data_IF_124230340362
#
_entry.id   IF_124230340362
#
_cell.length_a   1.000
_cell.length_b   1.000
_cell.length_c   1.000
_cell.angle_alpha   90.00
_cell.angle_beta   90.00
_cell.angle_gamma   90.00
#
_symmetry.space_group_name_H-M   'P 1'
#
loop_
_entity.id
_entity.type
_entity.pdbx_description
1 polymer ?
#
# COMPACT_ATOMS: atom_id res chain seq x y z
N UNK A 1 19.96 11.31 7.72
CA UNK A 1 19.36 10.32 7.42
C UNK A 1 19.04 8.82 8.58
N UNK A 2 17.98 8.47 9.08
CA UNK A 2 17.87 8.03 10.49
C UNK A 2 17.94 6.51 10.28
N UNK A 3 19.15 5.39 10.75
CA UNK A 3 19.45 4.68 10.54
C UNK A 3 18.17 3.19 10.88
N UNK A 4 17.15 3.06 10.34
CA UNK A 4 16.13 2.26 11.13
C UNK A 4 16.92 0.72 10.74
N UNK A 5 17.25 -0.08 11.91
CA UNK A 5 17.14 -1.66 11.30
C UNK A 5 15.81 -1.92 11.05
N UNK A 6 15.06 -2.26 9.81
CA UNK A 6 14.04 -2.74 9.49
C UNK A 6 14.24 -4.24 9.64
N UNK A 7 13.40 -5.15 10.35
CA UNK A 7 13.76 -6.46 10.37
C UNK A 7 13.74 -7.20 8.76
N UNK A 8 14.74 -7.18 8.21
CA UNK A 8 15.37 -7.69 6.59
C UNK A 8 15.38 -9.36 6.77
N UNK A 9 14.93 -10.05 5.99
CA UNK A 9 15.21 -11.26 6.27
C UNK A 9 16.80 -11.21 5.43
N UNK A 10 17.71 -12.51 5.99
CA UNK A 10 18.99 -12.04 4.98
C UNK A 10 19.12 -12.81 4.08
N UNK A 11 17.78 -13.39 3.77
CA UNK A 11 17.29 -14.36 2.58
C UNK A 11 17.20 -13.14 0.74
N UNK A 12 16.35 -12.26 1.87
CA UNK A 12 16.05 -11.48 0.40
C UNK A 12 16.98 -10.57 -0.47
N UNK A 13 16.99 -10.85 -1.66
CA UNK A 13 17.71 -9.82 -2.86
C UNK A 13 17.58 -8.53 -2.42
N UNK A 14 18.89 -7.91 -2.97
CA UNK A 14 18.78 -6.52 -3.07
C UNK A 14 17.50 -6.25 -3.74
N UNK A 15 17.23 -6.62 -4.40
CA UNK A 15 15.73 -5.72 -5.31
C UNK A 15 14.49 -6.09 -3.98
N UNK A 16 14.42 -6.72 -3.53
CA UNK A 16 13.21 -7.12 -2.92
C UNK A 16 13.33 -6.13 -1.36
N UNK A 17 14.27 -6.00 -0.74
CA UNK A 17 14.91 -4.76 -0.04
C UNK A 17 14.20 -3.43 -0.38
N UNK A 18 14.98 -3.12 -1.71
CA UNK A 18 14.45 -1.88 -2.04
C UNK A 18 12.94 -2.07 -2.01
N UNK A 19 12.29 -3.04 -2.53
CA UNK A 19 10.61 -2.92 -2.71
C UNK A 19 10.09 -2.69 -1.39
N UNK A 20 10.58 -3.56 -0.15
CA UNK A 20 10.46 -3.18 1.20
C UNK A 20 10.16 -1.97 1.71
N UNK A 21 11.75 -1.12 1.65
CA UNK A 21 12.13 -0.29 2.02
C UNK A 21 10.97 1.14 1.63
N UNK A 22 10.94 0.83 0.05
CA UNK A 22 10.04 1.52 -0.43
C UNK A 22 9.03 1.85 0.09
N UNK A 23 8.25 1.11 0.74
CA UNK A 23 6.55 0.86 0.78
C UNK A 23 6.37 1.06 1.95
N UNK A 24 7.86 0.98 3.17
CA UNK A 24 7.92 1.53 4.07
C UNK A 24 8.20 3.18 4.39
N UNK A 25 8.51 4.08 3.56
CA UNK A 25 9.09 5.28 3.53
C UNK A 25 7.67 5.59 2.74
N UNK A 26 6.82 4.83 1.95
CA UNK A 26 5.43 5.10 1.47
C UNK A 26 4.38 5.28 2.72
N UNK A 27 4.40 4.70 4.01
CA UNK A 27 3.78 4.56 4.93
C UNK A 27 4.08 5.31 5.72
N UNK A 28 5.39 6.33 6.04
CA UNK A 28 5.65 7.10 6.32
C UNK A 28 5.42 8.29 5.56
N UNK A 29 5.49 8.43 4.37
CA UNK A 29 5.22 9.82 4.23
C UNK A 29 3.34 9.73 4.21
N UNK A 30 2.50 8.66 4.01
CA UNK A 30 0.80 8.92 4.18
C UNK A 30 0.81 9.66 5.23
N UNK A 31 1.99 9.66 6.74
CA UNK A 31 1.38 10.16 8.01
C UNK A 31 2.16 11.65 8.07
N UNK A 32 3.06 11.79 7.33
CA UNK A 32 4.03 13.39 7.61
C UNK A 32 3.11 14.40 6.25
N UNK A 33 2.97 13.56 5.13
CA UNK A 33 3.19 15.07 3.96
C UNK A 33 2.15 14.18 3.12
N UNK A 34 1.55 13.30 3.13
CA UNK A 34 0.48 12.54 2.16
C UNK A 34 2.14 12.05 0.90
N UNK A 35 1.04 11.27 0.58
CA UNK A 35 1.30 10.40 -0.76
C UNK A 35 0.41 10.57 -1.78
N UNK A 36 0.65 10.36 -3.12
CA UNK A 36 -0.38 10.17 -4.61
C UNK A 36 -0.99 8.46 -4.48
N UNK A 37 -2.13 8.50 -4.48
CA UNK A 37 -2.35 6.73 -4.19
C UNK A 37 -2.08 6.22 -4.97
N UNK A 38 -1.51 6.34 -6.09
CA UNK A 38 -1.43 5.32 -7.29
C UNK A 38 0.16 4.98 -6.85
N UNK A 39 0.85 5.83 -6.22
CA UNK A 39 2.40 5.29 -5.82
C UNK A 39 2.55 4.68 -4.46
N UNK A 40 1.20 4.99 -3.52
CA UNK A 40 1.40 4.19 -2.27
C UNK A 40 1.03 3.07 -2.56
N UNK A 41 -0.51 2.39 -3.75
CA UNK A 41 -1.07 1.39 -4.19
C UNK A 41 0.33 0.35 -4.67
N UNK A 42 1.05 1.26 -5.48
CA UNK A 42 1.56 0.21 -6.75
C UNK A 42 2.94 -0.15 -5.52
N UNK A 43 3.80 0.59 -4.43
CA UNK A 43 4.83 0.45 -3.78
C UNK A 43 4.38 -0.98 -2.72
N UNK A 44 2.58 -0.92 -2.28
CA UNK A 44 2.00 -1.97 -1.21
C UNK A 44 2.14 -3.02 -2.25
N UNK A 45 2.07 -3.08 -3.39
CA UNK A 45 2.08 -4.38 -4.18
C UNK A 45 3.15 -4.87 -4.60
N UNK A 46 4.24 -3.98 -4.81
CA UNK A 46 5.71 -4.70 -4.76
C UNK A 46 6.16 -5.55 -3.76
N UNK A 47 5.66 -4.53 -2.37
CA UNK A 47 5.72 -5.37 -0.92
C UNK A 47 4.95 -6.83 -1.07
N UNK A 48 3.95 -6.40 -1.52
CA UNK A 48 3.34 -8.21 -1.44
C UNK A 48 4.18 -9.11 -2.12
N UNK A 49 4.51 -8.97 -3.27
CA UNK A 49 5.49 -9.81 -4.17
C UNK A 49 6.49 -10.19 -3.56
N UNK A 50 7.21 -9.60 -2.36
CA UNK A 50 7.91 -9.78 -1.28
C UNK A 50 7.54 -10.50 -0.08
N UNK A 51 6.62 -10.03 0.46
CA UNK A 51 5.97 -10.77 1.77
C UNK A 51 4.47 -11.07 1.18
N UNK A 52 4.22 -12.09 0.77
CA UNK A 52 2.74 -12.62 0.56
C UNK A 52 1.92 -13.11 1.47
N UNK A 53 2.54 -13.19 3.05
CA UNK A 53 2.28 -13.71 3.95
C UNK A 53 1.51 -12.59 4.86
N UNK A 54 0.19 -12.99 5.18
CA UNK A 54 -0.65 -11.95 6.29
C UNK A 54 0.16 -11.92 7.33
N UNK A 55 0.51 -12.93 7.96
CA UNK A 55 1.02 -12.93 9.39
C UNK A 55 2.83 -12.31 9.68
N UNK A 56 3.18 -12.62 8.27
CA UNK A 56 4.39 -11.84 7.65
C UNK A 56 4.18 -10.07 8.11
N UNK A 57 3.64 -9.85 7.32
CA UNK A 57 2.82 -8.49 7.31
C UNK A 57 2.87 -8.03 8.44
N UNK A 58 1.77 -8.80 9.29
CA UNK A 58 1.47 -8.26 10.73
C UNK A 58 2.47 -8.21 11.53
N UNK A 59 3.64 -9.10 11.87
CA UNK A 59 5.04 -9.16 12.25
C UNK A 59 5.63 -7.72 12.18
N UNK A 60 6.30 -7.58 10.87
CA UNK A 60 6.97 -6.68 10.27
C UNK A 60 6.33 -5.04 10.80
N UNK A 61 4.87 -5.16 10.47
CA UNK A 61 4.17 -4.25 10.94
C UNK A 61 4.32 -3.14 12.07
N UNK A 62 3.85 -4.70 13.71
CA UNK A 62 4.38 -4.10 14.86
C UNK A 62 5.42 -3.90 14.83
N UNK A 63 6.58 -4.75 14.48
CA UNK A 63 8.28 -4.11 14.42
C UNK A 63 8.64 -2.85 14.23
N UNK A 64 7.45 -2.28 12.68
CA UNK A 64 7.71 -0.79 12.44
C UNK A 64 7.07 -0.05 13.13
N UNK A 65 6.10 -0.50 13.75
CA UNK A 65 5.20 0.52 14.14
C UNK A 65 5.85 0.98 15.71
N UNK A 66 5.94 -0.28 16.66
CA UNK A 66 7.28 -0.50 17.21
C UNK A 66 8.49 0.92 17.50
N UNK A 67 8.90 1.02 16.36
CA UNK A 67 9.83 1.92 16.34
C UNK A 67 9.98 3.13 15.57
N UNK A 68 8.58 3.21 14.62
CA UNK A 68 8.18 4.69 13.82
C UNK A 68 7.47 5.26 14.57
N UNK A 69 6.41 4.88 15.04
CA UNK A 69 4.67 5.14 15.73
C UNK A 69 3.63 4.96 14.33
N UNK A 70 4.20 4.73 13.22
CA UNK A 70 3.48 4.86 12.03
C UNK A 70 2.55 2.88 11.75
N UNK A 71 1.68 3.28 11.55
CA UNK A 71 0.95 1.45 11.48
C UNK A 71 1.01 1.75 9.80
N UNK A 72 1.25 0.31 9.44
CA UNK A 72 1.19 0.10 8.16
C UNK A 72 -0.42 -0.52 7.95
N UNK A 73 -1.04 -1.06 9.29
CA UNK A 73 -2.29 -1.20 8.51
C UNK A 73 -3.57 -0.20 8.49
N UNK A 74 -3.18 0.71 9.35
CA UNK A 74 -4.21 1.76 8.85
C UNK A 74 -3.90 2.62 7.87
N UNK A 75 -2.55 2.73 7.17
CA UNK A 75 -2.35 3.18 5.80
C UNK A 75 -2.73 2.15 5.04
N UNK A 76 -3.04 0.95 4.79
CA UNK A 76 -3.37 0.14 3.88
C UNK A 76 -4.99 0.12 3.87
N UNK A 77 -5.40 0.52 4.97
CA UNK A 77 -6.98 0.38 5.18
C UNK A 77 -7.31 1.64 4.38
N UNK A 78 -6.62 2.71 4.94
CA UNK A 78 -6.89 3.42 3.59
C UNK A 78 -6.75 3.61 1.96
N UNK A 79 -5.64 2.93 1.98
CA UNK A 79 -5.79 2.90 0.44
C UNK A 79 -6.69 1.84 -0.13
N UNK A 80 -7.13 0.49 0.68
CA UNK A 80 -8.08 -0.03 0.77
C UNK A 80 -9.93 0.33 0.05
N UNK A 81 -10.13 1.18 0.97
CA UNK A 81 -11.24 2.37 1.06
C UNK A 81 -11.20 2.63 -0.13
N UNK A 82 -10.24 3.65 -0.70
CA UNK A 82 -10.24 4.47 -1.48
C UNK A 82 -10.31 3.69 -2.58
N UNK A 83 -10.02 2.61 -3.11
CA UNK A 83 -9.79 1.49 -4.43
C UNK A 83 -11.18 0.85 -4.47
N UNK A 84 -11.97 0.91 -3.32
CA UNK A 84 -13.16 0.21 -3.31
C UNK A 84 -14.06 2.13 -3.98
N UNK A 85 -13.90 3.02 -3.50
CA UNK A 85 -14.67 4.30 -3.91
C UNK A 85 -14.34 4.02 -5.74
N UNK A 86 -12.95 3.93 -6.18
CA UNK A 86 -12.73 4.25 -7.36
C UNK A 86 -13.58 3.67 -8.04
N UNK A 87 -13.29 2.00 -7.96
CA UNK A 87 -14.45 1.17 -8.29
C UNK A 87 -16.08 0.81 -8.54
N UNK A 88 -16.34 1.48 -7.83
CA UNK A 88 -17.74 1.84 -7.57
C UNK A 88 -18.02 3.23 -8.18
N UNK A 89 -17.19 4.34 -8.30
CA UNK A 89 -17.58 5.20 -9.54
C UNK A 89 -17.33 4.66 -10.85
N UNK A 90 -16.32 4.03 -11.22
CA UNK A 90 -16.24 3.32 -12.24
C UNK A 90 -16.99 2.27 -12.64
N UNK A 91 -17.41 1.54 -11.97
CA UNK A 91 -19.17 0.92 -12.37
C UNK A 91 -20.20 2.12 -12.60
N UNK A 92 -20.30 2.98 -12.04
CA UNK A 92 -21.73 3.86 -11.92
C UNK A 92 -21.11 4.16 -13.67
N UNK A 93 -20.55 4.81 -13.84
CA UNK A 93 -20.06 5.52 -15.26
C UNK A 93 -19.96 4.51 -16.03
N UNK A 94 -19.99 2.85 -16.11
CA UNK A 94 -20.36 2.44 -17.30
C UNK A 94 -21.66 1.92 -16.80
N UNK A 95 -22.36 1.62 -16.31
CA UNK A 95 -23.91 1.64 -16.12
C UNK A 95 -24.70 2.87 -17.03
N UNK A 96 -24.20 4.13 -16.38
CA UNK A 96 -24.69 5.46 -17.03
C UNK A 96 -24.56 5.55 -18.70
N UNK A 97 -23.25 5.02 -19.57
CA UNK A 97 -22.92 5.06 -20.71
C UNK A 97 -23.81 4.09 -21.34
N UNK A 98 -23.89 2.68 -20.74
CA UNK A 98 -24.88 1.46 -20.80
C UNK A 98 -26.25 1.68 -21.28
N UNK A 99 -27.08 2.77 -20.49
CA UNK A 99 -27.98 3.01 -20.47
C UNK A 99 -28.43 3.86 -21.26
N UNK A 100 -27.80 4.97 -21.52
CA UNK A 100 -27.83 6.05 -22.65
C UNK A 100 -27.55 5.85 -24.09
N UNK A 101 -26.80 4.80 -24.51
CA UNK A 101 -26.75 3.93 -25.74
C UNK A 101 -28.22 2.94 -26.17
N UNK A 102 -28.95 1.93 -24.74
CA UNK A 102 -30.09 1.59 -24.89
C UNK A 102 -31.40 2.83 -25.32
N UNK A 103 -31.32 4.38 -25.22
CA UNK A 103 -32.04 5.31 -25.26
C UNK A 103 -32.27 5.87 -26.83
N UNK A 104 -31.18 5.41 -27.75
CA UNK A 104 -31.27 5.89 -28.89
C UNK A 104 -31.22 4.74 -29.61
#
# INVERSE_FOLDING_TARGET
>A
MKNYQYPIDPDWSNEDIVHVITFLNAVESTYEQGIHFEKFQKAYNQFKEVVPSKSQEKHMGKKFEDISGYSIYRAVQLMRTKLKEENLNKNAQIMNLTTEQRRK
#
